data_IF_681748713046
#
_entry.id   IF_681748713046
#
_cell.length_a   1.000
_cell.length_b   1.000
_cell.length_c   1.000
_cell.angle_alpha   90.00
_cell.angle_beta   90.00
_cell.angle_gamma   90.00
#
_symmetry.space_group_name_H-M   'P 1'
#
loop_
_entity.id
_entity.type
_entity.pdbx_description
1 polymer ?
#
# COMPACT_ATOMS: atom_id res chain seq x y z
N UNK A 1 8.11 16.67 -12.28
CA UNK A 1 8.04 16.05 -10.96
C UNK A 1 8.59 14.16 -11.24
N UNK A 2 10.04 14.19 -10.58
CA UNK A 2 11.11 12.86 -11.01
C UNK A 2 9.97 11.70 -10.62
N UNK A 3 9.03 11.15 -11.18
CA UNK A 3 8.67 9.44 -10.62
C UNK A 3 9.47 8.79 -10.59
N UNK A 4 9.34 8.62 -8.90
CA UNK A 4 10.75 6.83 -8.74
C UNK A 4 10.60 6.02 -9.31
N UNK A 5 11.11 5.30 -10.13
CA UNK A 5 11.19 4.33 -10.62
C UNK A 5 11.71 3.07 -9.35
N UNK A 6 10.89 1.97 -9.51
CA UNK A 6 12.02 0.53 -9.04
C UNK A 6 12.66 -0.16 -9.94
N UNK A 7 13.46 -0.96 -9.33
CA UNK A 7 14.69 -1.89 -10.23
C UNK A 7 14.33 -1.82 -11.37
N UNK A 8 12.58 -2.81 -11.45
CA UNK A 8 11.92 -2.90 -12.99
C UNK A 8 11.56 -2.23 -13.94
N UNK A 9 11.90 -0.91 -13.41
CA UNK A 9 11.43 0.32 -14.77
C UNK A 9 10.22 0.96 -14.24
N UNK A 10 9.29 0.17 -13.17
CA UNK A 10 8.27 0.23 -12.65
C UNK A 10 7.87 1.57 -11.97
N UNK A 11 7.00 2.45 -12.08
CA UNK A 11 6.43 4.43 -11.51
C UNK A 11 6.29 3.83 -10.33
N UNK A 12 6.87 3.90 -8.71
CA UNK A 12 5.95 4.54 -8.11
C UNK A 12 5.62 4.94 -7.69
N UNK A 13 4.22 5.21 -6.90
CA UNK A 13 3.36 6.22 -6.17
C UNK A 13 4.12 7.20 -5.18
N UNK A 14 3.55 7.87 -4.55
CA UNK A 14 3.74 8.56 -3.37
C UNK A 14 3.55 8.10 -2.51
N UNK A 15 4.44 7.61 -1.68
CA UNK A 15 4.67 6.80 -0.24
C UNK A 15 5.27 5.67 -0.45
N UNK A 16 5.14 4.92 -1.88
CA UNK A 16 5.81 3.91 -1.94
C UNK A 16 7.72 3.23 -2.37
N UNK A 17 8.01 3.09 -1.52
CA UNK A 17 9.51 2.64 -1.48
C UNK A 17 9.86 1.38 -1.85
N UNK A 18 10.72 0.77 -2.68
CA UNK A 18 11.34 -0.53 -2.63
C UNK A 18 12.41 -0.57 -1.85
N UNK A 19 12.18 -1.51 -0.85
CA UNK A 19 13.82 -2.34 -0.36
C UNK A 19 14.98 -2.46 -0.83
N UNK A 20 15.96 -2.43 -0.51
CA UNK A 20 16.90 -3.78 -0.86
C UNK A 20 16.73 -4.43 -0.74
N UNK A 21 16.11 -5.82 -0.50
CA UNK A 21 15.84 -6.86 -0.03
C UNK A 21 14.46 -7.16 -1.30
N UNK A 22 14.21 -6.28 -2.34
CA UNK A 22 13.30 -6.46 -3.13
C UNK A 22 11.47 -6.45 -2.80
N UNK A 23 11.57 -6.31 -1.53
CA UNK A 23 10.41 -6.18 -0.91
C UNK A 23 9.45 -4.73 -1.05
N UNK A 24 8.71 -4.35 -1.20
CA UNK A 24 7.73 -3.41 -1.53
C UNK A 24 7.11 -2.63 0.22
N UNK A 25 7.93 -1.18 0.70
CA UNK A 25 7.03 -0.75 1.79
C UNK A 25 6.03 0.81 1.32
N UNK A 26 4.59 0.93 1.93
CA UNK A 26 4.00 1.91 1.31
C UNK A 26 3.76 2.57 3.19
N UNK A 27 4.12 4.21 2.73
CA UNK A 27 3.76 4.48 4.08
C UNK A 27 2.66 5.55 4.03
N UNK A 28 1.37 5.50 5.30
CA UNK A 28 0.37 6.39 4.85
C UNK A 28 0.60 6.94 6.43
N UNK A 29 -0.47 7.69 6.50
CA UNK A 29 -0.96 8.64 7.58
C UNK A 29 -2.40 7.80 8.02
N UNK A 30 -2.71 7.27 9.30
CA UNK A 30 -4.37 6.75 9.39
C UNK A 30 -5.10 7.62 10.14
N UNK A 31 -6.64 7.72 10.09
CA UNK A 31 -7.36 8.59 10.72
C UNK A 31 -7.05 9.23 11.58
N UNK A 32 -6.21 8.48 12.47
CA UNK A 32 -5.97 8.96 13.95
C UNK A 32 -4.68 9.50 13.96
N UNK A 33 -4.16 9.98 12.73
CA UNK A 33 -2.50 10.42 12.54
C UNK A 33 -1.29 10.01 12.94
N UNK A 34 -1.72 8.64 13.66
CA UNK A 34 -0.82 7.75 13.41
C UNK A 34 -0.01 7.25 12.10
N UNK A 35 1.54 7.62 11.75
CA UNK A 35 2.11 7.05 11.03
C UNK A 35 2.03 5.86 10.88
N UNK A 36 1.87 4.69 9.66
CA UNK A 36 2.12 3.29 9.50
C UNK A 36 2.68 3.24 8.33
N UNK A 37 3.31 1.97 8.64
CA UNK A 37 4.02 1.20 6.95
C UNK A 37 3.68 -0.21 6.84
N UNK A 38 3.40 -0.25 5.45
CA UNK A 38 2.91 -1.59 4.95
C UNK A 38 4.29 -1.99 4.41
N UNK A 39 3.87 -3.58 4.27
CA UNK A 39 5.35 -3.96 3.53
C UNK A 39 4.20 -5.31 2.78
N UNK A 40 5.11 -5.13 1.22
CA UNK A 40 4.29 -6.73 0.67
C UNK A 40 5.67 -6.69 -0.03
N UNK A 41 5.28 -8.57 -0.31
CA UNK A 41 6.63 -8.65 -1.37
C UNK A 41 6.10 -8.52 -2.90
N UNK A 42 5.19 -7.56 -3.20
CA UNK A 42 4.67 -8.06 -4.80
C UNK A 42 3.54 -6.02 -4.22
N UNK A 43 4.26 -5.87 -5.48
CA UNK A 43 3.61 -4.53 -6.00
C UNK A 43 2.25 -4.64 -6.23
N UNK A 44 1.85 -5.06 -7.53
CA UNK A 44 0.54 -5.20 -8.15
C UNK A 44 0.27 -6.98 -8.08
N UNK A 45 -1.34 -7.30 -8.29
CA UNK A 45 -1.60 -8.50 -8.02
C UNK A 45 -1.49 -9.11 -8.96
N UNK A 46 -1.02 -8.46 -9.99
CA UNK A 46 -0.22 -8.86 -11.68
C UNK A 46 1.12 -9.69 -11.63
N UNK A 47 2.13 -9.67 -10.68
CA UNK A 47 2.94 -9.79 -10.10
C UNK A 47 2.99 -11.81 -10.06
N UNK A 48 3.94 -12.71 -10.37
CA UNK A 48 3.75 -13.69 -9.74
C UNK A 48 4.21 -14.06 -8.60
N UNK A 49 3.42 -15.03 -7.57
CA UNK A 49 3.95 -14.77 -6.38
C UNK A 49 4.80 -16.30 -5.98
N UNK A 50 6.18 -16.35 -5.54
CA UNK A 50 7.14 -17.00 -5.16
C UNK A 50 6.99 -18.05 -4.74
N UNK A 51 7.28 -19.38 -4.90
CA UNK A 51 6.67 -20.52 -4.24
C UNK A 51 7.22 -20.39 -2.93
N UNK A 52 6.19 -20.95 -2.44
CA UNK A 52 6.29 -21.60 -0.84
C UNK A 52 6.25 -20.24 0.27
N UNK A 53 5.87 -19.05 -0.52
CA UNK A 53 4.91 -18.26 0.67
C UNK A 53 3.63 -17.69 0.73
N UNK A 54 3.18 -17.56 1.82
CA UNK A 54 1.72 -17.69 1.93
C UNK A 54 1.22 -16.41 1.43
N UNK A 55 -0.18 -16.49 0.38
CA UNK A 55 -0.82 -15.72 -0.63
C UNK A 55 -0.84 -14.54 0.64
N UNK A 56 -0.31 -13.54 0.60
CA UNK A 56 -0.13 -12.43 0.99
C UNK A 56 -0.77 -11.03 -0.43
N UNK A 57 -1.52 -10.33 -0.33
CA UNK A 57 -2.15 -9.07 -0.83
C UNK A 57 -0.89 -8.52 -1.40
N UNK A 58 -1.53 -7.65 -2.83
CA UNK A 58 -0.27 -6.77 -3.32
C UNK A 58 -0.62 -5.66 -2.52
N UNK A 59 0.53 -4.51 -2.67
CA UNK A 59 0.78 -3.80 -1.78
C UNK A 59 -0.45 -2.46 -2.41
N UNK A 60 -0.87 -2.46 -3.49
CA UNK A 60 -1.80 -1.24 -3.81
C UNK A 60 -3.28 -2.12 -3.62
N UNK A 61 -3.70 -3.02 -3.26
CA UNK A 61 -4.72 -4.08 -2.92
C UNK A 61 -5.15 -3.87 -1.12
N UNK A 62 -4.27 -3.83 -0.76
CA UNK A 62 -3.69 -3.35 0.89
C UNK A 62 -3.83 -1.86 0.98
N UNK A 63 -3.36 -0.92 0.33
CA UNK A 63 -3.57 0.97 0.07
C UNK A 63 -4.73 0.95 0.03
N UNK A 64 -5.64 0.26 -1.34
CA UNK A 64 -7.36 0.32 -1.41
C UNK A 64 -7.87 -0.20 -0.24
N UNK A 65 -7.49 -1.34 0.77
CA UNK A 65 -8.47 -1.20 1.48
C UNK A 65 -8.31 -0.19 2.82
N UNK A 66 -6.73 0.27 3.07
CA UNK A 66 -7.21 0.93 3.78
C UNK A 66 -8.15 2.19 3.46
N UNK A 67 -7.72 3.02 2.20
CA UNK A 67 -8.54 4.52 1.54
C UNK A 67 -10.13 3.68 1.92
N UNK A 68 -10.48 2.68 2.10
CA UNK A 68 -11.97 2.85 2.09
C UNK A 68 -12.13 2.68 3.66
N UNK A 69 -11.71 1.50 4.00
CA UNK A 69 -11.90 1.83 5.60
C UNK A 69 -11.42 3.45 6.37
N UNK A 70 -10.53 3.88 6.11
CA UNK A 70 -10.27 5.84 6.42
C UNK A 70 -11.67 6.42 5.72
N UNK A 71 -12.11 6.14 4.62
CA UNK A 71 -13.20 6.53 4.09
C UNK A 71 -14.83 6.07 4.59
N UNK A 72 -14.64 5.40 5.10
CA UNK A 72 -16.23 4.78 5.75
C UNK A 72 -15.81 4.95 6.64
N UNK A 73 -14.91 4.94 7.55
CA UNK A 73 -14.69 5.81 9.14
C UNK A 73 -15.12 7.26 8.98
N UNK A 74 -14.96 8.08 7.86
CA UNK A 74 -15.04 9.48 7.81
C UNK A 74 -17.08 9.58 8.17
N UNK A 75 -17.39 8.83 6.84
CA UNK A 75 -18.84 8.61 6.78
C UNK A 75 -19.77 8.14 7.91
N UNK A 76 -19.15 8.06 8.21
CA UNK A 76 -20.21 6.94 9.82
C UNK A 76 -20.09 7.59 10.78
N UNK A 77 -19.41 9.02 10.83
CA UNK A 77 -19.29 10.35 11.94
C UNK A 77 -19.98 11.60 11.57
N UNK A 78 -20.54 12.01 10.08
CA UNK A 78 -21.68 12.81 9.73
C UNK A 78 -22.86 12.64 9.37
N UNK A 79 -23.94 11.11 9.44
CA UNK A 79 -24.85 10.58 9.23
C UNK A 79 -25.47 10.20 10.49
N UNK A 80 -25.41 11.17 11.87
CA UNK A 80 -26.57 10.42 12.83
C UNK A 80 -26.33 11.99 14.26
N UNK A 81 -27.36 12.92 13.62
CA UNK A 81 -27.78 13.59 14.65
C UNK A 81 -27.94 14.63 14.32
#
# INVERSE_FOLDING_TARGET
>A
MNKRRDKRGRILHSGECQLPDGRYRFKYTDSFGERKYLYSLRLDHNDPMPKGHKNAPALRDLEKQIQADLFDHIVSRVCCS
#
